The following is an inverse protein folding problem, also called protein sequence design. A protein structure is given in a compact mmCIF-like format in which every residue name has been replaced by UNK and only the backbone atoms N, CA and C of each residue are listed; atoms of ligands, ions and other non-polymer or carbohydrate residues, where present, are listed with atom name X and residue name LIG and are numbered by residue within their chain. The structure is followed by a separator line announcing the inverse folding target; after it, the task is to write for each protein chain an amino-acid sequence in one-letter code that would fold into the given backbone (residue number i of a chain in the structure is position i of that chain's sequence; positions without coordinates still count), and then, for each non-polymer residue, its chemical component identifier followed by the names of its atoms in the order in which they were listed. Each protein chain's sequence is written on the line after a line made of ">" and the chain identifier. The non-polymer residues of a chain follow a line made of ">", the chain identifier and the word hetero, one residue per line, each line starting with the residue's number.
data_IF_621413886164
#
_entry.id   IF_621413886164
#
_cell.length_a   1.000
_cell.length_b   1.000
_cell.length_c   1.000
_cell.angle_alpha   90.00
_cell.angle_beta   90.00
_cell.angle_gamma   90.00
#
_symmetry.space_group_name_H-M   'P 1'
#
loop_
_entity.id
_entity.type
_entity.pdbx_description
1 polymer ?
#
# COMPACT_ATOMS: atom_id res chain seq x y z
N UNK A 1 10.37 -6.41 19.67
CA UNK A 1 10.21 -5.30 19.10
C UNK A 1 10.14 -5.50 17.52
N UNK A 2 9.52 -4.78 16.65
CA UNK A 2 8.77 -5.22 15.62
C UNK A 2 9.72 -4.06 14.78
N UNK A 3 10.58 -4.25 13.76
CA UNK A 3 11.17 -2.97 12.23
C UNK A 3 9.77 -2.62 11.15
N UNK A 4 9.77 -1.77 10.96
CA UNK A 4 8.58 -1.41 9.95
C UNK A 4 9.69 0.08 9.27
N UNK A 5 8.84 -0.10 8.54
CA UNK A 5 9.19 1.42 7.55
C UNK A 5 8.83 2.34 7.88
N UNK A 6 9.69 3.28 8.13
CA UNK A 6 8.98 4.80 8.28
C UNK A 6 8.25 5.56 7.17
N UNK A 7 7.08 6.11 7.71
CA UNK A 7 6.15 6.52 6.79
C UNK A 7 5.90 8.05 7.35
N UNK A 8 6.76 8.71 6.87
CA UNK A 8 6.65 10.12 7.15
C UNK A 8 4.95 11.17 6.84
N UNK A 9 4.43 11.92 6.85
CA UNK A 9 2.95 12.94 6.65
C UNK A 9 3.56 12.86 4.96
N UNK A 10 4.98 13.17 4.78
CA UNK A 10 4.90 13.71 3.33
C UNK A 10 5.55 12.31 2.46
N UNK A 11 5.92 11.60 2.85
CA UNK A 11 5.86 10.64 2.39
C UNK A 11 5.03 9.79 2.16
N UNK A 12 3.35 9.78 2.95
CA UNK A 12 2.13 9.55 3.05
C UNK A 12 1.49 9.96 1.50
N UNK A 13 1.98 11.15 2.06
CA UNK A 13 1.16 12.48 0.63
C UNK A 13 1.52 11.66 -0.61
N UNK A 14 3.02 11.77 -1.01
CA UNK A 14 3.45 10.70 -2.01
C UNK A 14 2.94 9.38 -2.62
N UNK A 15 2.88 8.71 -2.01
CA UNK A 15 2.06 7.51 -1.93
C UNK A 15 1.21 7.18 -2.44
N UNK A 16 0.10 8.27 -1.51
CA UNK A 16 -1.01 8.62 -2.03
C UNK A 16 -1.54 9.19 -3.31
N UNK A 17 -0.32 10.26 -3.52
CA UNK A 17 -0.48 11.28 -5.04
C UNK A 17 -0.15 9.95 -6.06
N UNK A 18 0.62 8.69 -5.65
CA UNK A 18 0.97 8.00 -6.80
C UNK A 18 -0.67 6.95 -6.94
N UNK A 19 -1.26 6.84 -6.09
CA UNK A 19 -2.34 6.00 -5.90
C UNK A 19 -3.50 6.98 -6.66
N UNK A 20 -3.70 8.05 -6.96
CA UNK A 20 -4.56 8.76 -7.53
C UNK A 20 -4.30 8.90 -8.88
N UNK A 21 -2.90 8.76 -9.26
CA UNK A 21 -2.58 8.57 -10.60
C UNK A 21 -2.45 7.32 -11.04
N UNK A 22 -2.91 6.19 -10.35
CA UNK A 22 -2.93 4.99 -11.17
C UNK A 22 -4.64 4.58 -11.21
N UNK A 23 -5.08 5.37 -10.33
CA UNK A 23 -6.89 5.28 -10.32
C UNK A 23 -7.15 5.97 -11.53
N UNK A 24 -6.34 7.25 -11.89
CA UNK A 24 -7.13 7.97 -13.07
C UNK A 24 -6.32 7.27 -14.37
N UNK A 25 -5.57 6.98 -14.39
CA UNK A 25 -5.21 6.31 -15.69
C UNK A 25 -5.81 5.30 -15.84
N UNK A 26 -6.60 4.19 -15.06
CA UNK A 26 -7.76 3.37 -15.00
C UNK A 26 -8.55 3.44 -15.98
N UNK A 27 -9.60 4.35 -15.12
CA UNK A 27 -10.59 5.25 -15.35
C UNK A 27 -10.68 5.96 -16.78
N UNK A 28 -9.68 6.44 -17.21
CA UNK A 28 -9.21 6.68 -18.50
C UNK A 28 -9.17 5.46 -19.75
N UNK A 29 -8.37 4.03 -19.24
CA UNK A 29 -8.15 3.13 -20.05
C UNK A 29 -9.51 2.47 -20.14
N UNK A 30 -10.21 2.86 -18.53
CA UNK A 30 -11.77 2.10 -19.30
C UNK A 30 -12.85 2.97 -20.04
N UNK A 31 -12.95 3.80 -20.00
CA UNK A 31 -13.71 5.26 -21.05
C UNK A 31 -12.73 4.60 -22.41
N UNK A 32 -12.08 4.50 -22.63
CA UNK A 32 -11.21 4.34 -23.86
C UNK A 32 -11.46 2.82 -24.73
N UNK A 33 -11.47 1.97 -23.88
CA UNK A 33 -12.22 0.63 -24.05
C UNK A 33 -13.55 0.75 -24.37
N UNK A 34 -15.00 1.19 -23.63
CA UNK A 34 -15.92 1.53 -23.74
C UNK A 34 -16.17 2.27 -25.16
N UNK A 35 -15.68 2.83 -25.44
CA UNK A 35 -15.44 3.83 -26.83
C UNK A 35 -15.15 3.47 -28.11
N UNK A 36 -14.12 2.13 -27.49
CA UNK A 36 -13.35 1.36 -28.90
C UNK A 36 -12.94 0.17 -28.60
N UNK A 37 -13.58 -0.86 -28.76
CA UNK A 37 -13.34 -2.70 -28.47
C UNK A 37 -12.88 -2.85 -28.93
N UNK A 38 -11.08 -2.73 -29.35
CA UNK A 38 -10.41 -3.13 -29.82
C UNK A 38 -9.48 -4.24 -28.70
N UNK A 39 -8.85 -5.06 -29.12
CA UNK A 39 -8.03 -6.10 -28.05
C UNK A 39 -6.98 -5.45 -27.49
N UNK A 40 -6.36 -4.59 -28.71
CA UNK A 40 -5.10 -3.40 -27.76
C UNK A 40 -5.80 -2.87 -26.16
N UNK A 41 -6.90 -1.88 -26.85
CA UNK A 41 -7.86 -1.03 -25.46
C UNK A 41 -8.28 -2.27 -24.75
N UNK A 42 -8.29 -3.59 -24.50
CA UNK A 42 -8.96 -4.16 -23.46
C UNK A 42 -7.76 -4.32 -22.71
N UNK A 43 -6.75 -5.06 -23.29
CA UNK A 43 -5.05 -5.39 -22.91
C UNK A 43 -4.50 -3.76 -21.98
N UNK A 44 -4.51 -3.05 -22.62
CA UNK A 44 -4.56 -1.77 -21.46
C UNK A 44 -5.43 -1.20 -20.53
N UNK A 45 -6.42 -1.52 -20.76
CA UNK A 45 -7.46 -1.79 -19.38
C UNK A 45 -6.89 -2.63 -18.47
N UNK A 46 -6.90 -4.29 -18.83
CA UNK A 46 -6.23 -4.81 -18.06
C UNK A 46 -4.98 -4.93 -17.35
N UNK A 47 -4.34 -4.23 -18.04
CA UNK A 47 -2.59 -3.64 -17.05
C UNK A 47 -2.67 -2.27 -16.10
N UNK A 48 -3.73 -1.68 -16.66
CA UNK A 48 -3.88 -0.05 -16.20
C UNK A 48 -4.82 -0.99 -14.44
N UNK A 49 -5.94 -1.50 -15.02
CA UNK A 49 -6.41 -2.13 -13.76
C UNK A 49 -5.75 -2.78 -13.05
N UNK A 50 -4.33 -4.14 -13.18
CA UNK A 50 -4.09 -4.48 -11.93
C UNK A 50 -2.96 -4.23 -11.63
N UNK A 51 -2.40 -2.83 -12.73
CA UNK A 51 -1.36 -1.54 -11.95
C UNK A 51 -2.12 -0.52 -10.38
N UNK A 52 -3.42 0.03 -10.83
CA UNK A 52 -4.23 0.47 -10.03
C UNK A 52 -4.68 -0.62 -8.75
N UNK A 53 -4.83 -1.75 -8.75
CA UNK A 53 -5.13 -2.42 -7.84
C UNK A 53 -3.71 -2.45 -6.71
N UNK A 54 -2.52 -2.79 -7.57
CA UNK A 54 -1.20 -2.67 -7.19
C UNK A 54 -0.80 -1.41 -5.98
N UNK A 55 -1.07 -0.72 -6.73
CA UNK A 55 -1.18 0.75 -6.38
C UNK A 55 -2.06 0.82 -5.11
N UNK A 56 -3.37 0.56 -4.83
CA UNK A 56 -4.39 0.67 -4.13
C UNK A 56 -3.94 -0.01 -2.87
N UNK A 57 -3.30 -1.62 -2.97
CA UNK A 57 -2.75 -1.87 -1.82
C UNK A 57 -1.42 -1.78 -1.26
N UNK A 58 -0.14 -0.89 -2.10
CA UNK A 58 0.08 -0.38 -1.27
C UNK A 58 0.15 0.90 -0.11
N UNK A 59 -0.42 1.48 -1.23
CA UNK A 59 -1.20 2.93 -0.18
C UNK A 59 -1.89 2.29 1.02
N UNK A 60 -3.00 1.64 1.11
CA UNK A 60 -2.87 0.66 1.95
C UNK A 60 -2.33 0.26 3.23
N UNK A 61 -1.28 -0.16 2.81
CA UNK A 61 -0.25 -0.78 3.64
C UNK A 61 0.51 0.34 4.17
N UNK A 62 0.84 1.59 3.33
CA UNK A 62 1.74 2.29 4.12
C UNK A 62 1.13 3.17 5.31
N UNK A 63 -0.45 3.42 4.64
CA UNK A 63 -1.36 3.89 5.66
C UNK A 63 -1.33 3.25 7.02
N UNK A 64 -1.35 1.81 6.60
CA UNK A 64 -1.69 1.16 8.15
C UNK A 64 -0.30 1.22 9.07
N UNK A 65 1.12 1.27 8.32
CA UNK A 65 2.14 1.08 8.51
C UNK A 65 2.00 2.87 9.57
N UNK A 66 2.39 4.15 9.09
CA UNK A 66 1.69 5.20 9.51
C UNK A 66 0.80 5.55 10.99
N UNK A 67 -0.10 4.74 10.47
CA UNK A 67 -1.06 4.47 12.00
C UNK A 67 -0.67 3.69 13.25
N UNK A 68 0.24 2.42 13.02
CA UNK A 68 1.00 1.46 13.67
C UNK A 68 1.98 2.40 14.64
N UNK A 69 2.86 3.13 13.72
CA UNK A 69 4.06 3.89 14.39
C UNK A 69 3.81 4.96 15.01
N UNK A 70 2.94 6.01 15.06
CA UNK A 70 1.94 6.84 15.69
C UNK A 70 0.97 6.19 16.82
N UNK A 71 1.10 4.76 17.06
CA UNK A 71 0.14 4.21 18.21
C UNK A 71 -1.26 4.29 18.09
N UNK A 72 -2.15 4.88 16.80
CA UNK A 72 -3.30 4.91 16.78
C UNK A 72 -3.78 3.30 16.42
N UNK A 73 -3.36 2.21 15.94
CA UNK A 73 -4.00 0.92 15.49
C UNK A 73 -2.38 0.31 16.16
N UNK A 74 -2.58 -1.04 16.93
CA UNK A 74 -1.70 -2.25 17.41
C UNK A 74 -0.94 -2.60 15.91
N UNK A 75 0.19 -3.35 16.06
CA UNK A 75 0.81 -3.95 15.38
C UNK A 75 0.39 -4.89 15.17
N UNK A 76 0.03 -5.53 13.75
CA UNK A 76 -0.34 -7.28 13.70
C UNK A 76 0.39 -7.72 12.68
N UNK A 77 0.58 -9.28 12.24
CA UNK A 77 0.87 -9.71 10.76
C UNK A 77 -0.52 -9.37 9.92
N UNK A 78 0.18 -8.88 9.17
CA UNK A 78 -0.46 -9.39 7.85
C UNK A 78 -0.59 -10.60 6.69
N UNK A 79 -1.66 -11.09 6.16
CA UNK A 79 -1.59 -11.81 5.29
C UNK A 79 -1.07 -11.39 4.37
N UNK A 80 0.14 -12.04 3.31
CA UNK A 80 1.21 -11.52 2.26
C UNK A 80 1.86 -10.19 2.91
N UNK A 81 2.29 -9.84 3.97
CA UNK A 81 2.93 -8.70 4.20
C UNK A 81 4.25 -8.89 3.65
N UNK A 82 4.65 -9.61 3.66
CA UNK A 82 6.28 -9.24 2.62
C UNK A 82 5.95 -8.81 0.97
N UNK A 83 5.02 -9.69 0.53
CA UNK A 83 4.65 -8.92 -0.75
C UNK A 83 4.45 -7.53 -0.68
N UNK A 84 3.30 -7.32 0.24
CA UNK A 84 3.51 -5.38 0.50
C UNK A 84 4.52 -4.75 0.66
N UNK A 85 5.31 -5.05 1.45
CA UNK A 85 6.46 -4.74 2.26
C UNK A 85 7.35 -4.66 1.11
N UNK A 86 7.56 -5.61 0.30
CA UNK A 86 9.11 -5.75 -0.52
C UNK A 86 8.39 -4.13 -2.02
N UNK A 87 7.01 -4.50 -2.52
CA UNK A 87 6.31 -3.52 -3.49
C UNK A 87 6.28 -2.17 -2.60
N UNK A 88 6.22 -2.04 -1.32
CA UNK A 88 6.58 -0.55 -0.92
C UNK A 88 7.71 -0.09 -1.06
N UNK A 89 8.76 -1.19 -0.87
CA UNK A 89 10.48 -0.56 -0.55
C UNK A 89 10.85 -0.20 -2.27
N UNK A 90 9.82 -1.00 -3.20
CA UNK A 90 10.44 -0.68 -4.60
C UNK A 90 9.69 0.40 -5.01
N UNK A 91 8.90 0.78 -4.69
CA UNK A 91 7.96 2.36 -4.60
C UNK A 91 8.88 2.92 -4.53
N UNK A 92 9.12 3.10 -2.53
CA UNK A 92 9.90 4.12 -2.31
C UNK A 92 11.03 4.49 -2.99
N UNK A 93 12.10 3.12 -3.62
CA UNK A 93 13.52 3.65 -4.32
C UNK A 93 12.66 4.11 -5.72
N UNK A 94 11.83 3.90 -6.93
CA UNK A 94 11.30 4.59 -7.91
C UNK A 94 10.74 5.90 -7.35
N UNK A 95 10.48 6.32 -6.13
CA UNK A 95 9.70 7.81 -6.02
C UNK A 95 11.02 8.73 -5.19
N UNK A 96 12.40 7.79 -5.19
CA UNK A 96 13.59 8.08 -4.44
C UNK A 96 13.31 8.64 -3.19
N UNK A 97 12.73 8.20 -2.32
CA UNK A 97 12.41 8.06 -1.18
C UNK A 97 13.21 7.85 0.02
N UNK A 98 13.92 8.33 0.73
CA UNK A 98 14.90 7.31 1.51
C UNK A 98 14.10 6.41 2.61
N UNK A 99 14.18 5.18 2.47
CA UNK A 99 14.12 3.65 3.35
C UNK A 99 14.54 4.44 4.61
N UNK A 100 13.72 4.51 5.67
CA UNK A 100 14.38 4.88 7.17
C UNK A 100 13.11 3.28 7.73
N UNK A 101 14.23 2.66 8.68
CA UNK A 101 13.24 1.75 9.68
C UNK A 101 13.17 2.15 11.40
N UNK A 102 11.97 2.17 11.54
CA UNK A 102 11.59 2.33 12.72
C UNK A 102 11.36 0.72 14.05
N UNK A 103 11.55 1.14 15.36
CA UNK A 103 11.08 0.12 15.58
C UNK A 103 9.41 0.26 16.69
N UNK A 104 8.79 -0.79 16.81
CA UNK A 104 7.19 -0.48 16.87
C UNK A 104 7.80 -1.68 17.84
N UNK A 105 6.91 -1.49 19.08
CA UNK A 105 6.42 -2.15 20.57
C UNK A 105 5.07 -3.22 20.20
N UNK A 106 5.01 -4.23 19.95
CA UNK A 106 4.14 -5.51 19.86
C UNK A 106 3.56 -5.28 21.52
N UNK A 107 2.33 -5.14 21.43
CA UNK A 107 2.03 -4.60 22.85
C UNK A 107 1.33 -6.30 22.34
N UNK A 108 2.22 -7.08 23.77
CA UNK A 108 1.61 -8.55 23.95
C UNK A 108 0.04 -8.68 24.49
N UNK A 109 -0.63 -8.97 23.73
CA UNK A 109 -2.12 -9.39 23.94
C UNK A 109 -2.37 -10.82 25.24
N UNK A 110 -2.15 -9.95 26.38
CA UNK A 110 -2.61 -11.10 27.39
C UNK A 110 -3.89 -11.37 26.93
N UNK A 111 -3.72 -12.50 26.64
CA UNK A 111 -4.85 -13.56 26.39
C UNK A 111 -5.66 -13.72 27.90
N UNK A 112 -6.71 -13.16 27.94
CA UNK A 112 -7.30 -13.43 29.48
C UNK A 112 -7.93 -14.50 29.08
N UNK A 113 -7.15 -15.27 30.06
CA UNK A 113 -8.04 -16.68 29.72
C UNK A 113 -8.69 -16.92 30.75
N UNK A 114 -10.19 -16.07 30.98
CA UNK A 114 -10.97 -16.46 32.06
C UNK A 114 -10.81 -17.65 33.33
N UNK A 115 -11.23 -18.39 34.20
CA UNK A 115 -10.74 -19.24 35.29
C UNK A 115 -12.22 -19.36 34.97
N UNK A 116 -12.28 -20.79 34.63
CA UNK A 116 -14.31 -21.84 34.52
C UNK A 116 -14.28 -21.97 35.85
#
# INVERSE_FOLDING_TARGET
>A
MRQIVEITPVTLRRIRNYGQVAENKTKMAHKKQWMSMTLENMQEYQETLKHSDNASAVVGYASFLFRVQNGMTPPRILYGEQLLRNTLVHLLKELHIPIVLVDVVEEEHETIVAPG
#
